data_IF_574424562153
#
_entry.id   IF_574424562153
#
_cell.length_a   1.000
_cell.length_b   1.000
_cell.length_c   1.000
_cell.angle_alpha   90.00
_cell.angle_beta   90.00
_cell.angle_gamma   90.00
#
_symmetry.space_group_name_H-M   'P 1'
#
loop_
_entity.id
_entity.type
_entity.pdbx_description
1 polymer ?
#
# COMPACT_ATOMS: atom_id res chain seq x y z
N UNK A 1 -15.42 6.21 -8.21
CA UNK A 1 -14.06 5.82 -7.78
C UNK A 1 -13.26 6.19 -9.21
N UNK A 2 -11.87 6.43 -8.37
CA UNK A 2 -11.17 6.68 -9.55
C UNK A 2 -10.69 5.51 -10.52
N UNK A 3 -10.65 5.85 -11.99
CA UNK A 3 -9.65 4.59 -12.69
C UNK A 3 -8.63 4.29 -12.04
N UNK A 4 -8.37 3.01 -12.19
CA UNK A 4 -6.90 2.29 -11.80
C UNK A 4 -6.30 2.18 -12.75
N UNK A 5 -4.92 2.68 -12.89
CA UNK A 5 -3.98 2.09 -14.28
C UNK A 5 -3.53 0.62 -13.68
N UNK A 6 -3.51 0.19 -12.15
CA UNK A 6 -3.14 -0.90 -11.79
C UNK A 6 -3.43 -1.82 -10.74
N UNK A 7 -4.44 -2.47 -10.78
CA UNK A 7 -5.21 -3.37 -9.66
C UNK A 7 -3.99 -4.73 -9.03
N UNK A 8 -4.68 -4.62 -8.17
CA UNK A 8 -3.57 -5.75 -7.01
C UNK A 8 -2.71 -7.04 -7.55
N UNK A 9 -3.37 -7.54 -8.46
CA UNK A 9 -3.09 -8.96 -9.10
C UNK A 9 -2.12 -8.12 -10.45
N UNK A 10 -2.16 -7.24 -11.02
CA UNK A 10 -1.40 -6.19 -11.62
C UNK A 10 0.00 -6.03 -10.64
N UNK A 11 0.44 -5.58 -9.90
CA UNK A 11 0.94 -5.19 -8.26
C UNK A 11 1.76 -6.41 -8.24
N UNK A 12 0.83 -7.11 -7.70
CA UNK A 12 1.83 -8.63 -7.32
C UNK A 12 2.44 -9.38 -7.96
N UNK A 13 2.48 -8.96 -9.54
CA UNK A 13 3.51 -9.62 -10.49
C UNK A 13 4.80 -8.98 -10.38
N UNK A 14 4.67 -7.50 -10.14
CA UNK A 14 5.88 -6.54 -10.06
C UNK A 14 6.66 -6.62 -8.78
N UNK A 15 5.79 -6.72 -8.01
CA UNK A 15 6.37 -6.47 -6.12
C UNK A 15 6.38 -7.80 -5.75
N UNK A 16 7.83 -8.07 -5.22
CA UNK A 16 7.91 -9.43 -4.42
C UNK A 16 7.31 -9.49 -3.32
N UNK A 17 7.42 -7.77 -2.38
CA UNK A 17 6.34 -7.93 -1.15
C UNK A 17 5.29 -8.97 -1.24
N UNK A 18 4.81 -9.33 -0.09
CA UNK A 18 3.33 -9.81 0.09
C UNK A 18 3.37 -9.38 1.93
N UNK A 19 2.09 -9.59 2.44
CA UNK A 19 1.92 -9.60 4.20
C UNK A 19 2.86 -9.90 4.58
N UNK A 20 3.17 -8.99 5.45
CA UNK A 20 2.53 -7.63 6.08
C UNK A 20 3.14 -6.52 5.75
N UNK A 21 4.16 -6.64 4.60
CA UNK A 21 4.70 -5.81 3.97
C UNK A 21 4.56 -4.98 2.45
N UNK A 22 3.43 -5.79 2.11
CA UNK A 22 2.63 -4.89 0.98
C UNK A 22 2.10 -3.81 1.16
N UNK A 23 2.67 -2.72 0.80
CA UNK A 23 2.03 -1.53 1.38
C UNK A 23 1.49 -0.86 0.14
N UNK A 24 1.11 -1.36 -0.93
CA UNK A 24 0.59 -0.69 -2.43
C UNK A 24 -0.76 -1.65 -2.27
N UNK A 25 -2.15 -1.00 -2.74
CA UNK A 25 -3.03 -2.13 -2.67
C UNK A 25 -3.55 -1.30 -4.14
N UNK A 26 -3.36 -0.18 -4.93
CA UNK A 26 -3.60 0.28 -6.31
C UNK A 26 -2.65 1.69 -6.64
N UNK A 27 -2.86 1.10 -7.97
CA UNK A 27 -1.69 2.50 -9.14
C UNK A 27 -2.81 3.52 -9.54
N UNK A 28 -2.50 4.72 -9.45
CA UNK A 28 -3.96 5.34 -9.95
C UNK A 28 -3.03 6.21 -11.23
N UNK A 29 -1.43 6.19 -11.08
CA UNK A 29 -1.33 7.16 -11.78
C UNK A 29 0.18 6.47 -12.15
N UNK A 30 0.88 6.41 -13.32
CA UNK A 30 2.43 5.79 -13.15
C UNK A 30 2.97 6.48 -14.67
N UNK A 31 4.15 7.17 -14.44
CA UNK A 31 5.14 7.65 -15.19
C UNK A 31 6.38 6.52 -15.00
N UNK A 32 6.86 5.95 -16.01
CA UNK A 32 7.99 4.80 -15.51
C UNK A 32 9.06 5.60 -15.27
N UNK A 33 9.98 5.11 -14.13
CA UNK A 33 10.99 5.84 -14.16
C UNK A 33 11.07 7.73 -13.32
N UNK A 34 9.75 7.96 -13.45
CA UNK A 34 9.55 9.29 -12.68
C UNK A 34 8.81 9.28 -11.80
N UNK A 35 7.05 9.12 -11.88
CA UNK A 35 6.18 9.41 -11.15
C UNK A 35 5.56 8.21 -10.74
N UNK A 36 4.76 7.79 -9.72
CA UNK A 36 3.74 7.08 -9.44
C UNK A 36 3.05 7.63 -8.50
N UNK A 37 2.04 7.76 -8.83
CA UNK A 37 1.04 8.11 -7.65
C UNK A 37 -0.04 6.69 -6.93
N UNK A 38 -0.53 6.33 -5.69
CA UNK A 38 -0.82 4.41 -5.28
C UNK A 38 -1.42 5.23 -4.48
N UNK A 39 -2.30 4.19 -3.63
CA UNK A 39 -3.35 3.90 -2.77
C UNK A 39 -2.80 2.47 -1.74
N UNK A 40 -2.93 3.26 -0.70
CA UNK A 40 -2.68 1.88 0.47
C UNK A 40 -4.22 1.91 1.31
N UNK A 41 -4.72 1.54 1.69
CA UNK A 41 -6.12 1.51 2.52
C UNK A 41 -5.64 0.78 4.14
N UNK A 42 -5.58 1.64 4.64
CA UNK A 42 -5.01 1.69 5.90
C UNK A 42 -5.94 1.18 7.02
N UNK A 43 -5.98 0.34 7.66
CA UNK A 43 -7.55 -0.08 8.49
C UNK A 43 -6.42 -0.15 10.02
N UNK A 44 -7.22 -0.53 11.09
CA UNK A 44 -6.88 -0.44 12.40
C UNK A 44 -6.45 -1.74 12.94
N UNK A 45 -6.72 -2.91 11.64
CA UNK A 45 -6.14 -4.33 11.89
C UNK A 45 -4.73 -4.56 10.94
N UNK A 46 -4.11 -3.45 11.11
CA UNK A 46 -2.20 -3.67 10.35
C UNK A 46 -1.79 -4.28 11.52
N UNK A 47 -0.48 -4.66 10.91
CA UNK A 47 0.51 -5.79 12.02
C UNK A 47 1.46 -4.97 12.82
N UNK A 48 1.77 -3.65 11.36
CA UNK A 48 2.60 -2.28 12.57
C UNK A 48 1.86 -1.73 13.39
N UNK A 49 0.33 -1.76 14.00
CA UNK A 49 0.30 -0.78 14.79
C UNK A 49 0.15 -1.94 16.26
N UNK A 50 0.58 -2.39 16.46
CA UNK A 50 1.27 -3.44 17.59
C UNK A 50 2.48 -2.53 18.30
N UNK A 51 3.29 -2.01 17.55
CA UNK A 51 4.46 -1.87 18.06
C UNK A 51 4.68 -0.19 17.60
N UNK A 52 3.33 0.37 16.91
CA UNK A 52 3.55 2.01 16.36
C UNK A 52 2.05 2.38 16.64
N UNK A 53 1.62 2.95 18.09
CA UNK A 53 2.25 2.64 19.11
C UNK A 53 1.34 1.97 20.34
N UNK A 54 1.57 0.61 20.90
CA UNK A 54 0.31 0.17 21.95
C UNK A 54 -0.80 0.99 22.38
N UNK A 55 -1.76 0.63 21.70
CA UNK A 55 -2.91 1.66 22.39
C UNK A 55 -2.98 3.22 21.88
N UNK A 56 -2.22 3.39 21.05
CA UNK A 56 -2.52 4.61 19.83
C UNK A 56 -1.85 4.33 18.38
N UNK A 57 -2.50 3.70 17.70
CA UNK A 57 -2.27 3.44 16.19
C UNK A 57 -2.10 4.91 15.39
N UNK A 58 -0.29 5.02 14.83
CA UNK A 58 -0.18 5.21 14.08
C UNK A 58 0.30 5.22 12.73
N UNK A 59 -0.10 5.42 11.19
CA UNK A 59 0.87 5.46 10.35
C UNK A 59 2.15 5.40 9.93
N UNK A 60 3.22 4.35 10.38
CA UNK A 60 4.66 4.24 9.98
C UNK A 60 4.99 5.58 9.10
N UNK A 61 5.58 6.13 9.07
CA UNK A 61 6.42 7.04 7.83
C UNK A 61 7.15 6.57 7.08
#
# INVERSE_FOLDING_TARGET
>A
MADSVMELTDILKLLPHRYPILLVDRVLELMPGKRVVALKNVTANESFFQGHFPGYPVMPG
#
